data_IF_771545072067
#
_entry.id   IF_771545072067
#
_cell.length_a   1.000
_cell.length_b   1.000
_cell.length_c   1.000
_cell.angle_alpha   90.00
_cell.angle_beta   90.00
_cell.angle_gamma   90.00
#
_symmetry.space_group_name_H-M   'P 1'
#
loop_
_entity.id
_entity.type
_entity.pdbx_description
1 polymer ?
#
# COMPACT_ATOMS: atom_id res chain seq x y z
N UNK A 1 -6.71 15.27 -12.71
CA UNK A 1 -6.08 15.16 -12.13
C UNK A 1 -5.48 16.06 -11.89
N UNK A 2 -5.27 16.06 -11.84
CA UNK A 2 -4.37 16.36 -11.47
C UNK A 2 -3.56 17.03 -11.79
N UNK A 3 -4.40 17.83 -11.90
CA UNK A 3 -3.63 17.91 -12.20
C UNK A 3 -2.13 17.77 -11.67
N UNK A 4 -1.99 17.90 -12.45
CA UNK A 4 -0.88 17.00 -12.90
C UNK A 4 0.52 17.55 -12.31
N UNK A 5 0.83 19.13 -12.72
CA UNK A 5 1.87 19.68 -12.73
C UNK A 5 1.94 20.48 -10.70
N UNK A 6 1.00 20.13 -10.00
CA UNK A 6 1.41 20.35 -8.53
C UNK A 6 1.08 19.13 -7.80
N UNK A 7 0.99 18.25 -8.84
CA UNK A 7 0.37 16.99 -8.32
C UNK A 7 1.78 16.56 -7.69
N UNK A 8 2.76 16.27 -7.91
CA UNK A 8 3.74 15.74 -7.72
C UNK A 8 4.29 15.91 -6.42
N UNK A 9 4.78 17.22 -5.69
CA UNK A 9 4.80 17.23 -4.52
C UNK A 9 3.68 16.60 -3.55
N UNK A 10 2.50 17.08 -4.10
CA UNK A 10 1.03 16.39 -3.53
C UNK A 10 1.04 14.42 -3.40
N UNK A 11 1.23 14.18 -4.72
CA UNK A 11 1.43 12.71 -4.39
C UNK A 11 2.51 12.30 -3.62
N UNK A 12 3.38 12.26 -4.04
CA UNK A 12 4.63 12.20 -2.74
C UNK A 12 4.17 12.52 -1.01
N UNK A 13 3.76 13.53 -1.14
CA UNK A 13 2.97 13.66 0.58
C UNK A 13 1.97 12.50 1.04
N UNK A 14 1.32 12.37 -0.41
CA UNK A 14 0.03 11.37 0.29
C UNK A 14 0.52 10.27 0.44
N UNK A 15 1.46 9.78 -0.57
CA UNK A 15 1.99 8.70 -0.06
C UNK A 15 2.77 8.30 1.32
N UNK A 16 3.19 9.65 1.46
CA UNK A 16 4.24 9.26 2.67
C UNK A 16 3.24 9.48 3.98
N UNK A 17 2.08 10.23 3.82
CA UNK A 17 1.19 9.80 5.04
C UNK A 17 0.43 8.85 5.05
N UNK A 18 0.09 7.77 3.91
CA UNK A 18 -0.37 6.56 3.84
C UNK A 18 0.05 6.00 4.42
N UNK A 19 1.08 5.70 3.78
CA UNK A 19 2.56 4.90 4.43
C UNK A 19 3.15 5.07 6.30
N UNK A 20 2.84 6.41 6.50
CA UNK A 20 3.08 6.74 7.57
C UNK A 20 2.06 6.39 8.36
N UNK A 21 0.62 5.96 7.82
CA UNK A 21 -0.57 5.09 8.83
C UNK A 21 -0.14 3.40 9.02
N UNK A 22 0.68 2.98 8.23
CA UNK A 22 0.64 1.33 8.78
C UNK A 22 1.37 1.16 9.76
N UNK A 23 1.20 0.30 11.03
CA UNK A 23 1.50 0.33 11.62
C UNK A 23 3.18 -0.61 11.32
N UNK A 24 4.16 -0.27 12.84
CA UNK A 24 5.35 -0.16 12.45
C UNK A 24 5.99 0.91 11.94
N UNK A 25 5.45 1.10 10.62
CA UNK A 25 6.24 2.56 10.09
C UNK A 25 6.44 4.14 10.22
N UNK A 26 7.55 4.54 10.66
CA UNK A 26 7.51 5.60 11.30
C UNK A 26 7.53 6.85 9.84
N UNK A 27 8.20 8.00 10.41
CA UNK A 27 8.66 8.75 9.09
C UNK A 27 9.26 8.21 8.47
N UNK A 28 10.87 7.93 9.07
CA UNK A 28 11.85 7.50 8.36
C UNK A 28 12.04 6.59 6.80
N UNK A 29 11.09 5.44 8.03
CA UNK A 29 10.22 4.03 6.98
C UNK A 29 9.92 4.34 5.97
N UNK A 30 8.83 5.37 5.96
CA UNK A 30 7.69 5.40 4.93
C UNK A 30 8.45 6.69 3.69
N UNK A 31 9.51 7.51 4.29
CA UNK A 31 10.55 8.08 3.05
C UNK A 31 11.48 7.64 2.31
N UNK A 32 11.97 6.10 3.01
CA UNK A 32 12.74 5.11 2.32
C UNK A 32 11.84 4.29 1.31
N UNK A 33 10.55 3.74 1.71
CA UNK A 33 9.73 3.27 1.11
C UNK A 33 9.37 4.06 -0.20
N UNK A 34 9.01 5.16 0.05
CA UNK A 34 8.26 5.93 -1.07
C UNK A 34 9.23 6.44 -2.15
N UNK A 35 10.77 6.21 -1.91
CA UNK A 35 11.90 6.89 -2.52
C UNK A 35 11.95 5.44 -2.95
N UNK A 36 11.92 4.26 -2.76
CA UNK A 36 12.17 3.11 -3.32
C UNK A 36 11.10 3.10 -4.32
N UNK A 37 9.83 3.10 -4.07
CA UNK A 37 9.10 3.18 -5.15
C UNK A 37 8.81 4.59 -5.95
N UNK A 38 9.57 5.47 -5.78
CA UNK A 38 9.88 6.39 -6.70
C UNK A 38 10.95 5.66 -7.88
N UNK A 39 11.91 4.85 -7.51
CA UNK A 39 12.92 4.53 -8.43
C UNK A 39 12.63 3.42 -8.90
N UNK A 40 11.77 2.39 -8.17
CA UNK A 40 11.27 1.80 -9.13
C UNK A 40 10.24 1.63 -10.26
N UNK A 41 10.57 0.26 -10.79
CA UNK A 41 9.35 0.47 -12.43
C UNK A 41 7.92 0.46 -11.96
N UNK A 42 7.18 0.96 -13.03
CA UNK A 42 5.99 1.54 -12.71
C UNK A 42 5.43 -0.27 -12.52
N UNK A 43 6.18 -1.70 -12.77
CA UNK A 43 5.15 -2.62 -12.96
C UNK A 43 5.70 -2.94 -11.40
N UNK A 44 6.33 -2.32 -10.33
CA UNK A 44 7.05 -3.07 -9.02
C UNK A 44 5.54 -2.31 -8.37
N UNK A 45 5.36 -1.49 -8.43
CA UNK A 45 4.00 -0.31 -7.96
C UNK A 45 3.11 -1.29 -8.19
N UNK A 46 2.92 -1.49 -9.42
CA UNK A 46 1.67 -2.15 -9.92
C UNK A 46 1.20 -3.51 -8.85
N UNK A 47 2.42 -4.12 -9.01
CA UNK A 47 1.95 -5.25 -8.11
C UNK A 47 2.31 -5.25 -7.13
N UNK A 48 2.45 -4.59 -6.31
CA UNK A 48 2.51 -4.46 -4.41
C UNK A 48 1.29 -3.76 -4.61
N UNK A 49 0.63 -2.74 -5.32
CA UNK A 49 -0.56 -2.15 -5.03
C UNK A 49 -1.97 -3.21 -5.38
N UNK A 50 -1.82 -3.88 -6.30
CA UNK A 50 -2.64 -5.03 -6.82
C UNK A 50 -2.80 -6.04 -5.59
N UNK A 51 -1.39 -6.33 -5.28
CA UNK A 51 -1.41 -7.62 -3.93
C UNK A 51 -2.55 -7.19 -3.19
N UNK A 52 -2.12 -5.47 -2.20
CA UNK A 52 -2.75 -5.00 -1.69
C UNK A 52 -4.30 -5.31 -2.07
N UNK A 53 -4.70 -5.11 -2.96
CA UNK A 53 -6.17 -4.47 -2.96
C UNK A 53 -6.85 -6.87 -3.46
N UNK A 54 -5.85 -7.11 -3.72
CA UNK A 54 -5.96 -8.59 -3.69
C UNK A 54 -6.62 -9.14 -2.29
N UNK A 55 -5.23 -9.11 -1.47
CA UNK A 55 -5.66 -9.71 -0.42
C UNK A 55 -6.88 -9.00 0.47
N UNK A 56 -7.21 -7.48 0.27
CA UNK A 56 -8.67 -7.01 0.74
C UNK A 56 -9.68 -7.51 -0.05
N UNK A 57 -9.88 -7.69 -0.66
CA UNK A 57 -11.18 -8.57 -1.33
C UNK A 57 -11.01 -10.03 -1.33
N UNK A 58 -10.05 -10.82 -1.09
CA UNK A 58 -10.08 -12.37 -1.12
C UNK A 58 -9.69 -12.93 -0.01
N UNK A 59 -8.96 -12.32 0.98
CA UNK A 59 -8.64 -13.28 2.34
C UNK A 59 -9.55 -12.10 3.40
N UNK A 60 -9.90 -12.71 4.25
CA UNK A 60 -11.01 -12.05 5.22
C UNK A 60 -10.57 -12.82 7.13
N UNK A 61 -10.94 -12.07 7.86
CA UNK A 61 -10.56 -12.83 9.01
C UNK A 61 -11.67 -14.02 9.09
N UNK A 62 -11.29 -15.07 9.95
CA UNK A 62 -12.37 -16.19 9.81
C UNK A 62 -12.41 -15.99 11.23
N UNK A 63 -13.83 -15.65 12.04
CA UNK A 63 -14.33 -15.92 12.97
C UNK A 63 -14.43 -17.12 14.23
N UNK A 64 -14.13 -18.69 13.09
CA UNK A 64 -14.08 -19.72 13.73
C UNK A 64 -12.93 -20.19 14.32
N UNK A 65 -11.60 -20.08 13.03
CA UNK A 65 -10.39 -20.24 13.44
C UNK A 65 -9.57 -19.20 13.98
N UNK A 66 -9.93 -18.02 14.00
CA UNK A 66 -9.27 -16.66 14.20
C UNK A 66 -8.09 -16.50 13.50
N UNK A 67 -8.33 -16.56 12.36
CA UNK A 67 -7.22 -16.43 11.58
C UNK A 67 -7.50 -15.81 10.19
N UNK A 68 -6.42 -15.59 9.16
CA UNK A 68 -7.11 -14.97 8.21
C UNK A 68 -7.39 -15.75 6.92
N UNK A 69 -8.28 -16.21 6.25
CA UNK A 69 -8.76 -17.11 5.58
C UNK A 69 -9.18 -16.42 4.12
N UNK A 70 -8.79 -17.22 2.84
CA UNK A 70 -9.60 -16.67 1.90
C UNK A 70 -11.05 -17.09 2.07
N UNK A 71 -11.35 -16.92 0.65
CA UNK A 71 -13.03 -16.67 0.02
C UNK A 71 -13.37 -18.21 0.43
N UNK A 72 -12.51 -19.01 -0.01
CA UNK A 72 -13.33 -20.65 -0.25
C UNK A 72 -12.52 -21.43 1.16
N UNK A 73 -12.05 -21.12 2.09
CA UNK A 73 -11.36 -21.62 3.05
C UNK A 73 -11.84 -21.15 3.96
N UNK A 74 -11.46 -21.27 5.03
CA UNK A 74 -11.24 -20.77 6.81
C UNK A 74 -10.11 -20.94 7.21
#
# INVERSE_FOLDING_TARGET
MPDGTTSDGRALQRLLDELGRLPGIGPKSAQRIAYWLLEADVEAARRLSGAIMQVKQQVHFCPVCFSYATRDTC
#
